data_IF_054108167744
#
_entry.id   IF_054108167744
#
_cell.length_a   1.000
_cell.length_b   1.000
_cell.length_c   1.000
_cell.angle_alpha   90.00
_cell.angle_beta   90.00
_cell.angle_gamma   90.00
#
_symmetry.space_group_name_H-M   'P 1'
#
loop_
_entity.id
_entity.type
_entity.pdbx_description
1 polymer ?
#
# COMPACT_ATOMS: atom_id res chain seq x y z
N UNK A 1 32.80 0.34 22.65
CA UNK A 1 32.72 0.36 21.16
C UNK A 1 33.70 1.16 20.59
N UNK A 2 34.35 0.17 19.22
CA UNK A 2 35.11 0.74 18.67
C UNK A 2 34.60 1.52 17.25
N UNK A 3 35.02 2.84 17.81
CA UNK A 3 35.06 4.18 16.50
C UNK A 3 35.41 3.49 15.54
N UNK A 4 34.37 3.28 14.73
CA UNK A 4 35.36 2.77 13.15
C UNK A 4 36.11 4.43 12.38
N UNK A 5 37.42 4.19 12.15
CA UNK A 5 37.80 5.54 11.21
C UNK A 5 37.76 4.42 9.93
N UNK A 6 37.16 5.59 9.55
CA UNK A 6 36.96 5.47 7.97
C UNK A 6 38.02 6.31 7.10
N UNK A 7 39.15 5.26 6.64
CA UNK A 7 39.70 6.32 5.89
C UNK A 7 39.29 6.53 4.79
N UNK A 8 38.92 7.66 4.39
CA UNK A 8 38.90 8.46 2.89
C UNK A 8 40.41 8.64 2.60
N UNK A 9 40.42 7.83 1.08
CA UNK A 9 41.57 8.35 0.09
C UNK A 9 41.33 9.18 -0.67
N UNK A 10 41.68 10.28 -0.99
CA UNK A 10 41.64 11.57 -1.45
C UNK A 10 42.71 11.63 -2.48
N UNK A 11 42.24 12.00 -3.84
CA UNK A 11 43.79 12.36 -4.55
C UNK A 11 44.33 13.79 -4.59
N UNK A 12 45.50 13.81 -4.58
CA UNK A 12 46.35 14.67 -3.64
C UNK A 12 46.17 15.79 -4.76
N UNK A 13 45.96 15.62 -6.06
CA UNK A 13 45.79 16.93 -6.77
C UNK A 13 44.18 17.35 -6.53
N UNK A 14 43.31 16.83 -6.37
CA UNK A 14 42.35 17.13 -5.73
C UNK A 14 41.87 18.27 -4.37
N UNK A 15 42.89 17.51 -3.83
CA UNK A 15 43.42 18.00 -2.19
C UNK A 15 44.01 19.29 -2.47
N UNK A 16 44.89 19.31 -3.66
CA UNK A 16 45.62 20.54 -3.89
C UNK A 16 44.83 21.64 -4.22
N UNK A 17 44.02 21.18 -5.04
CA UNK A 17 42.80 22.24 -5.54
C UNK A 17 42.04 22.81 -4.85
N UNK A 18 41.60 22.07 -4.04
CA UNK A 18 40.35 22.42 -2.89
C UNK A 18 41.62 23.30 -1.77
N UNK A 19 42.45 22.86 -1.74
CA UNK A 19 43.30 24.09 -0.63
C UNK A 19 43.61 25.26 -1.91
N UNK A 20 43.98 25.17 -2.34
CA UNK A 20 44.43 26.18 -3.35
C UNK A 20 42.74 27.55 -3.32
N UNK A 21 41.56 26.93 -3.65
CA UNK A 21 40.51 27.40 -4.24
C UNK A 21 40.11 28.28 -2.64
N UNK A 22 40.25 27.55 -1.47
CA UNK A 22 39.80 28.18 -0.38
C UNK A 22 41.01 29.09 0.37
N UNK A 23 42.26 29.14 -0.01
CA UNK A 23 42.75 29.83 0.44
C UNK A 23 42.80 31.42 -0.33
N UNK A 24 42.36 30.75 -1.45
CA UNK A 24 41.89 32.07 -2.46
C UNK A 24 40.47 33.12 -1.73
N UNK A 25 39.59 32.22 -1.67
CA UNK A 25 38.44 32.63 -1.12
C UNK A 25 38.05 33.00 0.83
N UNK A 26 39.17 32.98 0.90
CA UNK A 26 39.05 33.42 2.48
C UNK A 26 38.46 32.74 3.52
N UNK A 27 38.15 30.92 2.83
CA UNK A 27 37.21 29.85 3.89
C UNK A 27 38.06 28.82 4.54
N UNK A 28 37.38 27.66 5.21
CA UNK A 28 38.14 26.63 5.41
C UNK A 28 37.49 25.29 4.88
N UNK A 29 38.65 24.54 4.24
CA UNK A 29 38.25 23.26 3.67
C UNK A 29 36.99 22.63 4.39
N UNK A 30 37.36 22.44 6.04
CA UNK A 30 36.18 21.90 6.74
C UNK A 30 34.86 22.77 5.74
N UNK A 31 34.49 23.48 5.76
CA UNK A 31 33.33 24.69 5.09
C UNK A 31 32.85 24.11 3.92
N UNK A 32 33.50 23.71 3.15
CA UNK A 32 33.94 23.22 1.72
C UNK A 32 33.39 22.48 1.43
N UNK A 33 33.85 21.01 2.31
CA UNK A 33 33.52 19.76 2.60
C UNK A 33 31.90 19.64 3.44
N UNK A 34 31.35 20.68 4.34
CA UNK A 34 30.07 20.60 4.56
C UNK A 34 29.28 21.17 3.84
N UNK A 35 29.43 22.35 2.99
CA UNK A 35 28.60 22.60 1.99
C UNK A 35 28.84 21.46 0.43
N UNK A 36 29.39 20.87 0.30
CA UNK A 36 29.60 19.63 -0.61
C UNK A 36 28.58 18.71 -0.30
N UNK A 37 28.51 18.18 1.55
CA UNK A 37 28.01 17.05 2.00
C UNK A 37 26.20 17.81 1.85
N UNK A 38 26.31 19.06 2.43
CA UNK A 38 24.77 19.27 1.81
C UNK A 38 24.30 19.65 0.74
N UNK A 39 24.99 19.59 -0.45
CA UNK A 39 24.70 20.09 -1.87
C UNK A 39 24.33 18.45 -1.97
N UNK A 40 24.97 17.77 -1.58
CA UNK A 40 24.71 16.11 -1.71
C UNK A 40 23.46 15.39 -1.31
N UNK A 41 23.14 15.59 -0.25
CA UNK A 41 22.20 15.55 0.29
C UNK A 41 20.92 16.32 -0.04
N UNK A 42 20.85 17.31 -0.22
CA UNK A 42 19.80 17.77 -0.88
C UNK A 42 19.21 17.55 -2.51
N UNK A 43 20.46 17.12 -3.30
CA UNK A 43 20.49 16.24 -4.67
C UNK A 43 19.89 14.90 -4.61
N UNK A 44 20.27 14.13 -3.24
CA UNK A 44 19.45 12.55 -3.77
C UNK A 44 18.09 13.12 -2.67
N UNK A 45 17.44 13.96 -2.35
CA UNK A 45 16.50 14.32 -1.87
C UNK A 45 15.41 15.16 -3.48
N UNK A 46 15.91 15.77 -4.41
CA UNK A 46 15.72 15.96 -5.87
C UNK A 46 15.81 14.66 -6.97
N UNK A 47 16.66 13.92 -6.74
CA UNK A 47 16.71 12.67 -7.03
C UNK A 47 16.16 11.11 -6.84
N UNK A 48 15.57 11.01 -5.39
CA UNK A 48 14.45 10.60 -5.30
C UNK A 48 13.55 10.51 -5.95
N UNK A 49 13.38 9.60 -6.77
CA UNK A 49 12.06 8.86 -7.55
C UNK A 49 10.86 9.16 -7.13
N UNK A 50 9.77 10.30 -6.80
CA UNK A 50 8.63 10.14 -6.20
C UNK A 50 7.85 9.10 -6.50
N UNK A 51 8.01 8.46 -5.20
CA UNK A 51 7.47 7.17 -5.51
C UNK A 51 5.89 7.13 -6.21
N UNK A 52 5.64 6.20 -7.20
CA UNK A 52 4.28 6.38 -7.99
C UNK A 52 3.13 7.07 -7.07
N UNK A 53 2.30 7.10 -7.26
CA UNK A 53 0.78 7.05 -6.09
C UNK A 53 0.13 6.06 -5.92
N UNK A 54 0.64 5.58 -7.15
CA UNK A 54 -0.56 3.85 -7.37
C UNK A 54 0.41 2.56 -6.50
N UNK A 55 2.00 2.86 -6.89
CA UNK A 55 3.24 2.30 -6.15
C UNK A 55 2.75 2.23 -4.78
N UNK A 56 1.93 3.51 -4.43
CA UNK A 56 2.46 3.91 -2.75
C UNK A 56 1.01 2.93 -2.03
N UNK A 57 -0.04 2.83 -2.90
CA UNK A 57 -0.89 2.78 -2.16
C UNK A 57 -1.63 1.13 -2.29
N UNK A 58 -0.36 -0.02 -3.37
CA UNK A 58 -0.15 -1.03 -3.11
C UNK A 58 0.79 -1.85 -2.33
N UNK A 59 1.46 -0.71 -2.04
CA UNK A 59 2.42 -1.31 -0.74
C UNK A 59 1.85 -0.88 0.52
N UNK A 60 0.54 -0.03 0.94
CA UNK A 60 -0.38 0.20 2.36
C UNK A 60 -1.04 -0.80 2.28
N UNK A 61 -1.74 -1.42 1.10
CA UNK A 61 -2.62 -2.83 1.23
C UNK A 61 -1.67 -4.22 2.10
N UNK A 62 -0.48 -4.14 1.17
CA UNK A 62 0.53 -5.24 1.30
C UNK A 62 0.83 -5.06 2.84
N UNK A 63 1.01 -4.14 3.47
CA UNK A 63 1.37 -3.69 4.67
C UNK A 63 0.02 -3.94 5.81
N UNK A 64 -0.91 -4.42 5.14
CA UNK A 64 -1.92 -4.27 5.78
C UNK A 64 -2.63 -3.18 6.58
N UNK A 65 -2.55 -1.97 6.53
CA UNK A 65 -3.23 -0.62 6.73
C UNK A 65 -4.27 0.19 6.43
N UNK A 66 -4.32 -0.39 4.50
CA UNK A 66 -5.60 0.24 4.67
C UNK A 66 -6.64 -1.52 3.68
N UNK A 67 -7.44 -1.32 3.91
CA UNK A 67 -8.59 -2.11 3.14
C UNK A 67 -8.16 -2.54 1.81
N UNK A 68 -8.27 -3.96 1.40
CA UNK A 68 -8.38 -4.04 -0.23
C UNK A 68 -9.06 -2.79 -1.03
N UNK A 69 -10.43 -2.88 -0.83
CA UNK A 69 -11.47 -2.37 -1.12
C UNK A 69 -11.31 -0.68 -1.43
N UNK A 70 -10.78 -0.14 -0.31
CA UNK A 70 -10.27 1.11 0.09
C UNK A 70 -9.37 1.33 -0.91
N UNK A 71 -8.44 0.60 -1.33
CA UNK A 71 -7.47 0.67 -2.32
C UNK A 71 -7.73 0.37 -3.74
N UNK A 72 -8.80 -0.51 -3.71
CA UNK A 72 -10.00 -0.33 -4.94
C UNK A 72 -10.27 0.86 -5.66
N UNK A 73 -11.02 1.76 -4.40
CA UNK A 73 -11.00 3.20 -4.92
C UNK A 73 -10.46 3.71 -5.16
N UNK A 74 -9.32 4.19 -4.45
CA UNK A 74 -8.40 5.00 -4.14
C UNK A 74 -7.30 5.13 -5.77
N UNK A 75 -7.37 3.66 -6.14
CA UNK A 75 -6.64 3.56 -7.82
C UNK A 75 -7.59 3.13 -8.91
N UNK A 76 -9.04 3.94 -8.46
CA UNK A 76 -9.96 3.82 -9.48
C UNK A 76 -10.39 2.57 -10.05
N UNK A 77 -10.20 1.42 -9.61
CA UNK A 77 -10.51 0.34 -10.06
C UNK A 77 -11.72 -0.50 -9.85
N UNK A 78 -12.52 -1.38 -10.65
CA UNK A 78 -13.73 -1.76 -10.28
C UNK A 78 -13.96 -2.59 -9.42
N UNK A 79 -13.06 -3.72 -8.78
CA UNK A 79 -13.01 -4.38 -7.70
C UNK A 79 -11.70 -4.69 -6.94
N UNK A 80 -11.84 -5.43 -6.27
CA UNK A 80 -10.77 -6.11 -4.93
C UNK A 80 -9.87 -7.16 -5.63
N UNK A 81 -10.65 -7.92 -6.74
CA UNK A 81 -10.16 -8.64 -7.42
C UNK A 81 -8.41 -7.91 -8.44
N UNK A 82 -9.01 -6.80 -9.11
CA UNK A 82 -7.86 -6.36 -9.92
C UNK A 82 -6.94 -5.72 -8.64
N UNK A 83 -7.04 -5.38 -7.71
CA UNK A 83 -5.99 -4.71 -6.58
C UNK A 83 -4.78 -6.15 -5.74
N UNK A 84 -5.73 -7.36 -6.21
CA UNK A 84 -4.49 -8.65 -5.77
C UNK A 84 -4.05 -8.85 -6.94
N UNK A 85 -4.48 -8.61 -7.88
CA UNK A 85 -3.95 -9.06 -9.72
C UNK A 85 -2.40 -8.20 -9.31
N UNK A 86 -2.72 -6.93 -9.21
CA UNK A 86 -1.64 -5.95 -8.92
C UNK A 86 -1.00 -6.06 -7.92
N UNK A 87 -1.00 -6.61 -6.80
CA UNK A 87 0.09 -7.26 -5.60
C UNK A 87 0.80 -7.88 -6.05
N UNK A 88 0.13 -9.42 -6.91
CA UNK A 88 1.10 -10.54 -6.91
C UNK A 88 2.03 -9.62 -8.49
N UNK A 89 1.55 -9.13 -9.66
CA UNK A 89 2.41 -8.63 -10.58
C UNK A 89 3.32 -7.84 -9.91
N UNK A 90 3.40 -7.11 -8.52
CA UNK A 90 4.25 -6.46 -8.29
C UNK A 90 5.30 -6.86 -7.37
N UNK A 91 4.82 -8.10 -6.97
CA UNK A 91 5.65 -9.13 -6.02
C UNK A 91 5.47 -9.09 -4.59
N UNK A 92 4.53 -8.55 -4.59
CA UNK A 92 4.42 -7.68 -2.96
C UNK A 92 3.19 -8.96 -1.99
N UNK A 93 3.09 -9.04 -1.09
CA UNK A 93 2.63 -9.60 -0.12
C UNK A 93 1.48 -9.45 -0.27
N UNK A 94 0.58 -11.02 -0.20
CA UNK A 94 -1.16 -10.81 0.08
C UNK A 94 -1.11 -10.27 1.09
N UNK A 95 -2.40 -9.71 1.61
CA UNK A 95 -2.65 -9.22 3.24
C UNK A 95 -3.30 -10.78 3.52
N UNK A 96 -2.73 -11.38 4.61
CA UNK A 96 -2.83 -12.49 5.39
C UNK A 96 -4.07 -12.47 6.20
N UNK A 97 -5.05 -13.29 5.73
CA UNK A 97 -6.18 -12.99 6.85
C UNK A 97 -5.92 -14.46 7.84
N UNK A 98 -6.29 -14.12 9.15
CA UNK A 98 -5.99 -14.77 10.28
C UNK A 98 -6.75 -16.32 9.86
N UNK A 99 -6.25 -17.33 10.24
CA UNK A 99 -7.04 -18.89 10.40
C UNK A 99 -8.87 -18.49 10.58
N UNK A 100 -8.65 -17.92 12.03
CA UNK A 100 -10.32 -17.93 12.46
C UNK A 100 -10.91 -17.24 11.33
N UNK A 101 -10.87 -16.06 10.72
CA UNK A 101 -11.57 -15.35 9.68
C UNK A 101 -11.39 -16.08 7.97
N UNK A 102 -10.33 -16.49 7.99
CA UNK A 102 -10.59 -17.35 6.74
C UNK A 102 -11.61 -18.55 7.26
N UNK A 103 -11.90 -19.59 8.04
CA UNK A 103 -12.97 -20.46 8.13
C UNK A 103 -13.67 -20.08 8.40
N UNK A 104 -13.92 -18.77 9.01
CA UNK A 104 -15.47 -18.15 9.04
C UNK A 104 -16.30 -17.86 7.52
N UNK A 105 -15.09 -17.06 7.19
CA UNK A 105 -15.52 -16.95 5.69
C UNK A 105 -15.67 -17.85 4.68
N UNK A 106 -15.01 -18.95 5.14
CA UNK A 106 -14.93 -20.56 4.07
C UNK A 106 -16.91 -20.99 5.04
N UNK A 107 -17.40 -20.80 5.83
CA UNK A 107 -18.41 -21.40 6.32
C UNK A 107 -19.66 -20.48 5.89
N UNK A 108 -19.61 -18.97 5.77
CA UNK A 108 -20.40 -18.43 5.49
C UNK A 108 -20.84 -18.34 3.54
N UNK A 109 -19.72 -18.49 3.02
CA UNK A 109 -19.63 -18.69 1.53
C UNK A 109 -20.78 -19.82 1.03
N UNK A 110 -20.13 -21.30 1.99
CA UNK A 110 -20.80 -22.51 2.08
C UNK A 110 -21.83 -22.14 2.60
N UNK A 111 -22.79 -21.64 3.24
CA UNK A 111 -23.98 -21.41 3.98
C UNK A 111 -24.91 -20.39 2.37
N UNK A 112 -24.03 -19.86 1.86
CA UNK A 112 -24.83 -18.95 0.69
C UNK A 112 -24.53 -19.60 -0.32
N UNK A 113 -23.82 -20.71 -0.94
CA UNK A 113 -23.88 -21.72 -1.88
C UNK A 113 -25.22 -22.72 -1.70
N UNK A 114 -24.82 -23.28 -0.26
CA UNK A 114 -25.83 -24.33 -0.24
C UNK A 114 -27.64 -23.79 -0.73
N UNK A 115 -27.74 -22.66 0.21
CA UNK A 115 -29.34 -21.88 -0.31
C UNK A 115 -29.08 -21.50 -1.93
N UNK A 116 -28.15 -21.63 -2.47
CA UNK A 116 -28.49 -21.34 -3.72
C UNK A 116 -28.54 -22.08 -4.45
N UNK A 117 -28.44 -23.32 -4.21
CA UNK A 117 -28.51 -24.92 -4.62
C UNK A 117 -29.86 -25.51 -4.50
N UNK A 118 -30.27 -25.09 -3.21
CA UNK A 118 -32.00 -25.33 -2.87
C UNK A 118 -32.51 -24.60 -3.69
N UNK A 119 -33.74 -25.51 -4.67
CA UNK A 119 -34.86 -24.76 -5.26
C UNK A 119 -35.76 -24.01 -4.26
N UNK A 120 -35.90 -22.78 -4.96
CA UNK A 120 -36.43 -21.70 -4.16
C UNK A 120 -37.89 -22.59 -3.67
N UNK A 121 -38.14 -22.58 -2.11
CA UNK A 121 -39.68 -23.33 -2.16
C UNK A 121 -40.49 -22.35 -2.19
N UNK A 122 -41.80 -23.00 -2.77
CA UNK A 122 -42.79 -22.61 -3.96
C UNK A 122 -43.39 -21.80 -2.87
N UNK A 123 -44.09 -20.37 -3.05
CA UNK A 123 -44.93 -19.44 -2.05
C UNK A 123 -45.71 -20.18 -1.73
N UNK A 124 -46.19 -20.63 -0.65
CA UNK A 124 -47.36 -20.87 0.46
C UNK A 124 -48.10 -19.92 -0.15
N UNK A 125 -49.18 -20.36 -1.22
CA UNK A 125 -50.27 -19.38 -1.15
C UNK A 125 -51.30 -19.97 0.05
N UNK A 126 -51.13 -18.71 0.90
CA UNK A 126 -52.26 -18.24 1.69
C UNK A 126 -54.04 -18.66 0.86
N UNK A 127 -54.38 -19.68 1.32
CA UNK A 127 -55.79 -20.17 0.70
C UNK A 127 -56.26 -18.69 1.46
N UNK A 128 -57.09 -18.09 0.42
CA UNK A 128 -58.33 -16.78 0.74
C UNK A 128 -59.16 -17.63 1.47
N UNK A 129 -59.55 -16.70 2.55
CA UNK A 129 -60.53 -17.23 3.65
C UNK A 129 -61.75 -16.40 2.64
N UNK A 130 -62.12 -17.05 1.85
CA UNK A 130 -63.65 -16.74 1.73
C UNK A 130 -64.42 -16.75 3.19
N UNK A 131 -65.21 -16.16 3.61
CA UNK A 131 -66.60 -15.76 3.89
C UNK A 131 -66.75 -14.25 4.19
N UNK A 132 -67.13 -13.85 3.16
CA UNK A 132 -68.15 -12.48 3.51
C UNK A 132 -69.20 -12.73 4.11
N UNK A 133 -69.68 -12.44 5.44
CA UNK A 133 -70.61 -12.42 6.39
C UNK A 133 -71.40 -11.34 6.05
N UNK A 134 -72.76 -11.99 4.88
CA UNK A 134 -74.30 -11.39 4.86
C UNK A 134 -74.13 -9.39 5.99
N UNK A 135 -74.85 -9.05 5.02
CA UNK A 135 -75.47 -7.38 5.82
C UNK A 135 -77.01 -7.98 5.23
N UNK A 136 -77.31 -7.47 7.03
CA UNK A 136 -78.72 -6.92 6.85
C UNK A 136 -78.72 -5.68 7.55
N UNK A 137 -80.25 -4.97 7.12
CA UNK A 137 -80.72 -3.77 6.98
C UNK A 137 -80.34 -2.86 8.02
#
# INVERSE_FOLDING_TARGET
MPKAKIGFEVDADDLAHAKAYVARHGGSLNKLVSALFASLGQQEQRAAPAMDPATRVLLEVSAAKISIMEAAQQLGLPDAGYVLQRLAQAGLPLPRLSPSDANRQLELAQQALDACLLEPAPPVKKRGRSAGGVIPA
#
